data_IF_132289535496
#
_entry.id   IF_132289535496
#
_cell.length_a   1.000
_cell.length_b   1.000
_cell.length_c   1.000
_cell.angle_alpha   90.00
_cell.angle_beta   90.00
_cell.angle_gamma   90.00
#
_symmetry.space_group_name_H-M   'P 1'
#
loop_
_entity.id
_entity.type
_entity.pdbx_description
1 polymer ?
#
# COMPACT_ATOMS: atom_id res chain seq x y z
N UNK A 1 -75.63 -0.40 -4.81
CA UNK A 1 -74.83 -1.83 -4.94
C UNK A 1 -73.42 -1.43 -5.56
N UNK A 2 -72.27 -1.16 -4.38
CA UNK A 2 -71.10 -1.07 -4.29
C UNK A 2 -70.07 -2.12 -4.67
N UNK A 3 -69.39 -1.88 -5.85
CA UNK A 3 -68.18 -3.18 -6.40
C UNK A 3 -67.13 -2.54 -5.69
N UNK A 4 -66.41 -3.59 -4.74
CA UNK A 4 -65.16 -3.36 -4.28
C UNK A 4 -64.46 -4.17 -5.66
N UNK A 5 -63.21 -3.24 -5.59
CA UNK A 5 -62.24 -3.58 -6.95
C UNK A 5 -61.05 -4.22 -5.52
N UNK A 6 -60.75 -5.55 -5.79
CA UNK A 6 -59.34 -5.98 -5.43
C UNK A 6 -58.26 -5.96 -5.89
N UNK A 7 -57.61 -4.79 -5.39
CA UNK A 7 -56.14 -4.64 -5.99
C UNK A 7 -55.34 -5.55 -5.13
N UNK A 8 -54.72 -6.46 -6.03
CA UNK A 8 -53.59 -7.29 -5.78
C UNK A 8 -52.56 -6.67 -6.28
N UNK A 9 -51.60 -6.48 -4.99
CA UNK A 9 -50.35 -5.90 -5.14
C UNK A 9 -49.28 -7.26 -5.44
N UNK A 10 -48.88 -7.48 -6.45
CA UNK A 10 -47.71 -8.19 -6.68
C UNK A 10 -46.72 -7.75 -6.28
N UNK A 11 -45.97 -8.11 -4.87
CA UNK A 11 -44.71 -8.03 -4.18
C UNK A 11 -43.48 -9.29 -5.57
N UNK A 12 -42.80 -7.73 -6.24
CA UNK A 12 -41.83 -8.37 -7.05
C UNK A 12 -40.64 -8.69 -6.22
N UNK A 13 -40.64 -9.77 -5.17
CA UNK A 13 -38.95 -10.64 -4.89
C UNK A 13 -38.31 -10.78 -6.04
N UNK A 14 -37.59 -8.83 -5.50
CA UNK A 14 -36.02 -9.24 -6.56
C UNK A 14 -35.37 -9.90 -5.79
N UNK A 15 -35.03 -11.18 -6.00
CA UNK A 15 -33.52 -11.93 -5.55
C UNK A 15 -32.53 -11.78 -6.12
N UNK A 16 -32.04 -10.84 -4.74
CA UNK A 16 -30.47 -10.67 -5.54
C UNK A 16 -29.95 -11.73 -5.45
N UNK A 17 -29.18 -12.13 -6.38
CA UNK A 17 -28.06 -13.30 -6.75
C UNK A 17 -26.95 -13.49 -5.68
N UNK A 18 -27.04 -14.47 -4.85
CA UNK A 18 -26.07 -15.17 -3.64
C UNK A 18 -24.81 -15.41 -3.80
N UNK A 19 -24.21 -14.77 -5.57
CA UNK A 19 -23.01 -15.32 -6.21
C UNK A 19 -21.99 -14.09 -6.21
N UNK A 20 -22.79 -13.03 -5.08
CA UNK A 20 -21.91 -12.03 -4.74
C UNK A 20 -20.46 -11.94 -4.11
N UNK A 21 -21.08 -12.56 -3.31
CA UNK A 21 -19.76 -12.62 -1.81
C UNK A 21 -18.37 -13.64 -1.90
N UNK A 22 -18.31 -14.57 -3.03
CA UNK A 22 -17.08 -15.41 -3.65
C UNK A 22 -16.28 -14.70 -4.71
N UNK A 23 -16.95 -13.76 -5.03
CA UNK A 23 -16.12 -13.29 -6.48
C UNK A 23 -15.35 -11.89 -5.87
N UNK A 24 -15.45 -11.51 -4.80
CA UNK A 24 -14.55 -10.62 -4.06
C UNK A 24 -13.09 -10.75 -3.49
N UNK A 25 -12.97 -11.96 -2.70
CA UNK A 25 -11.80 -12.47 -2.77
C UNK A 25 -11.25 -12.79 -3.49
N UNK A 26 -11.61 -13.36 -4.80
CA UNK A 26 -10.98 -13.48 -6.33
C UNK A 26 -10.42 -12.61 -6.88
N UNK A 27 -11.40 -11.42 -6.92
CA UNK A 27 -10.64 -10.59 -7.50
C UNK A 27 -9.64 -9.94 -6.80
N UNK A 28 -9.38 -9.55 -5.42
CA UNK A 28 -8.65 -9.23 -4.59
C UNK A 28 -7.30 -9.98 -4.63
N UNK A 29 -7.42 -11.37 -4.96
CA UNK A 29 -6.52 -12.42 -5.22
C UNK A 29 -5.33 -12.09 -6.32
N UNK A 30 -6.53 -11.64 -7.24
CA UNK A 30 -6.18 -11.45 -9.10
C UNK A 30 -5.39 -9.82 -8.93
N UNK A 31 -5.54 -8.90 -8.03
CA UNK A 31 -5.34 -7.59 -8.66
C UNK A 31 -3.80 -7.84 -7.57
N UNK A 32 -3.75 -8.44 -6.48
CA UNK A 32 -2.67 -8.87 -6.27
C UNK A 32 -0.78 -9.57 -6.98
N UNK A 33 -1.66 -10.62 -7.63
CA UNK A 33 -0.87 -11.50 -8.30
C UNK A 33 -0.74 -10.60 -9.73
N UNK A 34 -1.35 -9.88 -10.54
CA UNK A 34 -0.99 -8.97 -11.55
C UNK A 34 0.14 -7.68 -10.72
N UNK A 35 -0.26 -6.75 -9.35
CA UNK A 35 0.75 -6.14 -9.11
C UNK A 35 2.40 -7.17 -8.45
N UNK A 36 2.44 -7.89 -7.87
CA UNK A 36 3.33 -8.83 -8.02
C UNK A 36 4.14 -9.52 -9.12
N UNK A 37 3.29 -10.08 -10.19
CA UNK A 37 3.62 -9.77 -11.66
C UNK A 37 4.52 -8.79 -12.35
N UNK A 38 3.67 -7.85 -11.95
CA UNK A 38 4.50 -6.66 -12.43
C UNK A 38 5.62 -5.66 -11.94
N UNK A 39 5.57 -6.01 -10.76
CA UNK A 39 6.62 -5.65 -10.03
C UNK A 39 8.25 -6.82 -9.79
N UNK A 40 7.75 -7.79 -10.86
CA UNK A 40 8.80 -8.64 -10.69
C UNK A 40 9.04 -9.14 -9.52
N UNK A 41 8.18 -9.84 -8.43
CA UNK A 41 8.57 -9.96 -7.38
C UNK A 41 8.11 -11.91 -7.20
N UNK A 42 7.80 -12.04 -8.68
CA UNK A 42 7.44 -13.47 -8.45
C UNK A 42 8.17 -14.74 -8.37
N UNK A 43 9.55 -14.25 -8.41
CA UNK A 43 10.56 -16.01 -8.08
C UNK A 43 11.19 -15.48 -6.37
N UNK A 44 11.00 -14.44 -6.59
CA UNK A 44 11.47 -14.29 -4.72
C UNK A 44 10.70 -13.28 -4.10
N UNK A 45 9.55 -13.77 -4.17
CA UNK A 45 8.29 -13.29 -3.61
C UNK A 45 8.11 -13.03 -1.55
N UNK A 46 8.44 -12.59 -1.42
CA UNK A 46 8.04 -12.04 0.32
C UNK A 46 7.04 -12.73 0.63
N UNK A 47 6.71 -13.16 1.56
CA UNK A 47 5.16 -13.52 2.10
C UNK A 47 4.37 -12.32 2.14
N UNK A 48 3.19 -12.77 1.62
CA UNK A 48 2.12 -11.10 1.19
C UNK A 48 1.09 -11.52 1.71
N UNK A 49 0.12 -10.73 2.67
CA UNK A 49 -1.24 -10.78 3.24
C UNK A 49 -1.93 -9.80 2.73
N UNK A 50 -3.10 -10.46 2.42
CA UNK A 50 -4.53 -9.54 2.65
C UNK A 50 -4.97 -9.22 3.67
N UNK A 51 -4.80 -8.10 4.37
CA UNK A 51 -5.83 -7.55 5.34
C UNK A 51 -6.81 -6.58 5.67
N UNK A 52 -8.14 -6.67 6.03
CA UNK A 52 -9.07 -5.09 5.66
C UNK A 52 -9.02 -4.89 6.99
N UNK A 53 -7.95 -4.94 7.78
CA UNK A 53 -7.56 -4.01 9.23
C UNK A 53 -6.09 -3.37 9.38
N UNK A 54 -6.40 -1.90 9.53
CA UNK A 54 -5.01 -1.67 9.86
C UNK A 54 -4.68 -1.34 11.33
N UNK A 55 -3.16 -1.91 11.29
CA UNK A 55 -2.96 -1.55 12.61
C UNK A 55 -2.78 -0.30 12.95
N UNK A 56 -2.93 0.11 14.45
CA UNK A 56 -3.16 1.53 15.22
C UNK A 56 -1.72 2.01 14.83
N UNK A 57 -0.62 1.47 14.96
CA UNK A 57 0.89 1.68 14.52
C UNK A 57 1.22 2.28 13.04
N UNK A 58 0.01 2.04 12.13
CA UNK A 58 -0.19 2.05 10.79
C UNK A 58 -0.17 3.68 10.93
N UNK A 59 0.80 4.59 9.87
CA UNK A 59 0.71 6.07 9.24
C UNK A 59 -0.60 6.17 8.90
N UNK A 60 -1.31 7.07 8.89
CA UNK A 60 -2.77 7.36 8.34
C UNK A 60 -2.76 7.38 6.76
N UNK A 61 -3.45 6.54 5.92
CA UNK A 61 -3.32 6.35 4.92
C UNK A 61 -1.95 5.16 4.25
N UNK A 62 -1.42 3.98 5.18
CA UNK A 62 -0.69 3.35 4.85
C UNK A 62 -1.83 2.48 3.80
N UNK A 63 -1.02 2.40 2.93
CA UNK A 63 -1.99 0.84 1.41
C UNK A 63 -1.21 -0.51 1.62
N UNK A 64 0.17 -0.48 2.04
CA UNK A 64 0.68 -1.63 2.70
C UNK A 64 1.65 -1.03 3.67
N UNK A 65 2.32 -2.46 4.18
CA UNK A 65 3.53 -2.26 4.96
C UNK A 65 4.66 -3.43 5.42
N UNK A 66 5.43 -3.46 5.90
CA UNK A 66 6.51 -4.53 6.15
C UNK A 66 6.66 -5.09 7.81
N UNK A 67 6.11 -5.90 8.27
CA UNK A 67 6.42 -6.17 9.97
C UNK A 67 8.14 -6.79 9.62
N UNK A 68 8.49 -6.77 10.85
CA UNK A 68 9.82 -7.17 11.19
C UNK A 68 10.11 -7.97 12.65
N UNK A 69 10.97 -9.13 12.16
CA UNK A 69 10.94 -10.38 13.42
C UNK A 69 11.90 -9.52 14.45
N UNK A 70 12.10 -9.87 15.60
CA UNK A 70 13.00 -9.77 16.47
C UNK A 70 14.54 -9.36 16.28
N UNK A 71 14.97 -9.74 15.07
CA UNK A 71 16.38 -9.58 14.82
C UNK A 71 16.47 -8.25 13.33
N UNK A 72 15.04 -8.09 13.32
CA UNK A 72 14.91 -6.30 12.40
C UNK A 72 14.76 -7.14 10.69
N UNK A 73 14.53 -8.36 10.78
CA UNK A 73 14.84 -8.62 9.30
C UNK A 73 13.52 -8.59 9.17
N UNK A 74 12.64 -8.16 7.53
CA UNK A 74 11.28 -8.17 6.88
C UNK A 74 10.90 -9.57 7.74
N UNK A 75 9.91 -9.95 7.81
CA UNK A 75 8.76 -10.64 7.66
C UNK A 75 7.75 -11.15 7.15
N UNK A 76 6.73 -10.19 7.15
CA UNK A 76 6.03 -9.89 5.78
C UNK A 76 5.58 -8.95 5.94
N UNK A 77 4.57 -8.38 4.35
CA UNK A 77 4.46 -7.51 3.65
C UNK A 77 2.96 -7.64 3.79
N UNK A 78 2.07 -6.54 4.97
CA UNK A 78 0.38 -6.67 4.61
C UNK A 78 -0.18 -5.27 3.40
N UNK A 79 -1.06 -6.14 2.78
CA UNK A 79 -1.63 -5.05 1.68
C UNK A 79 -2.75 -4.67 1.96
N UNK A 80 -3.04 -3.66 2.44
CA UNK A 80 -4.59 -3.23 2.79
C UNK A 80 -5.81 -3.16 1.77
N UNK A 81 -6.78 -3.83 2.34
CA UNK A 81 -7.82 -3.96 1.17
C UNK A 81 -8.89 -2.99 1.26
N UNK A 82 -8.64 -2.52 2.19
CA UNK A 82 -9.97 -1.52 2.70
C UNK A 82 -9.20 0.11 1.70
N UNK A 83 -8.31 0.11 1.22
CA UNK A 83 -7.37 1.62 0.23
C UNK A 83 -8.33 1.82 -0.61
N UNK A 84 -8.47 2.95 -0.98
CA UNK A 84 -8.81 3.43 -2.40
C UNK A 84 -8.30 2.77 -3.61
N UNK A 85 -6.88 3.09 -2.94
CA UNK A 85 -5.44 1.82 -4.49
C UNK A 85 -6.17 0.67 -4.75
N UNK A 86 -6.22 -0.29 -3.73
CA UNK A 86 -6.37 -1.47 -3.59
C UNK A 86 -7.50 -1.65 -4.24
N UNK A 87 -9.05 -1.13 -3.94
CA UNK A 87 -10.17 -1.17 -4.55
C UNK A 87 -10.10 -1.28 -6.10
N UNK A 88 -9.71 0.06 -5.99
CA UNK A 88 -9.28 0.69 -7.63
C UNK A 88 -8.74 -0.19 -8.74
N UNK A 89 -7.62 -1.02 -7.93
CA UNK A 89 -6.87 -2.11 -8.32
C UNK A 89 -7.77 -3.32 -8.79
N UNK A 90 -8.49 -3.54 -7.85
CA UNK A 90 -9.33 -5.16 -7.99
C UNK A 90 -10.47 -4.83 -8.72
N UNK A 91 -11.08 -3.56 -9.26
CA UNK A 91 -12.11 -3.06 -10.20
C UNK A 91 -12.52 -4.77 -10.96
N UNK A 92 -13.76 -4.39 -11.10
CA UNK A 92 -14.13 -5.42 -12.16
C UNK A 92 -15.27 -5.05 -13.02
N UNK A 93 -15.56 -4.92 -14.31
CA UNK A 93 -14.46 -6.34 -15.25
C UNK A 93 -13.54 -5.84 -15.67
N UNK A 94 -12.88 -4.79 -15.54
CA UNK A 94 -11.51 -4.30 -15.65
C UNK A 94 -10.85 -3.49 -14.87
N UNK A 95 -9.44 -4.15 -14.09
CA UNK A 95 -8.74 -3.19 -13.31
C UNK A 95 -8.32 -1.39 -13.71
N UNK A 96 -7.71 -0.67 -13.46
CA UNK A 96 -7.43 0.41 -13.47
C UNK A 96 -6.27 0.49 -13.54
N UNK A 97 -5.16 0.40 -14.71
CA UNK A 97 -3.91 0.06 -15.06
C UNK A 97 -3.03 1.18 -14.12
N UNK A 98 -3.96 2.25 -13.97
CA UNK A 98 -2.34 3.17 -13.29
C UNK A 98 -2.62 2.89 -12.02
N UNK A 99 -3.73 2.12 -11.22
CA UNK A 99 -4.03 1.65 -9.77
C UNK A 99 -3.49 0.30 -10.00
N UNK A 100 -3.22 -0.29 -10.41
CA UNK A 100 -2.53 -1.88 -10.50
C UNK A 100 -0.81 -1.65 -10.73
N UNK A 101 -0.68 -0.42 -11.34
CA UNK A 101 1.07 -0.13 -11.28
C UNK A 101 1.18 0.92 -10.08
N UNK A 102 0.72 1.74 -9.58
CA UNK A 102 0.83 2.39 -8.54
C UNK A 102 0.84 0.95 -7.08
N UNK A 103 0.28 0.36 -7.15
CA UNK A 103 -0.23 -0.94 -6.48
C UNK A 103 1.24 -1.93 -6.50
N UNK A 104 2.20 -2.44 -7.68
CA UNK A 104 2.86 -2.98 -7.62
C UNK A 104 4.36 -1.59 -7.39
N UNK A 105 4.61 -0.61 -7.47
CA UNK A 105 5.59 0.22 -6.59
C UNK A 105 5.38 0.19 -5.48
N UNK A 106 4.22 0.30 -4.79
CA UNK A 106 4.27 0.33 -3.26
C UNK A 106 4.40 -1.45 -3.07
N UNK A 107 4.47 -2.37 -3.52
CA UNK A 107 4.91 -3.70 -3.61
C UNK A 107 6.57 -3.74 -3.71
N UNK A 108 7.01 -3.40 -4.09
CA UNK A 108 8.63 -3.09 -4.64
C UNK A 108 9.25 -2.14 -3.27
N UNK A 109 8.47 -1.15 -2.91
CA UNK A 109 8.92 0.24 -1.64
C UNK A 109 9.33 -0.83 -0.19
N UNK A 110 7.91 -2.12 -0.07
CA UNK A 110 7.39 -2.50 0.68
C UNK A 110 8.73 -3.82 0.82
N UNK A 111 9.04 -4.44 -0.60
CA UNK A 111 9.94 -5.83 -0.86
C UNK A 111 11.43 -5.02 -0.88
N UNK A 112 11.64 -4.16 -0.67
CA UNK A 112 12.99 -3.41 -0.33
C UNK A 112 12.90 -3.48 1.42
N UNK A 113 12.15 -2.70 1.91
CA UNK A 113 12.18 -2.82 3.22
C UNK A 113 12.55 -4.42 4.02
N UNK A 114 11.40 -5.32 3.35
CA UNK A 114 11.58 -6.59 3.51
C UNK A 114 13.44 -7.76 3.56
N UNK A 115 13.86 -6.94 2.29
CA UNK A 115 15.17 -7.28 2.41
C UNK A 115 16.36 -6.28 3.27
N UNK A 116 16.33 -4.96 3.31
CA UNK A 116 16.67 -4.29 3.32
C UNK A 116 16.65 -3.33 4.70
N UNK A 117 15.94 -3.76 5.71
CA UNK A 117 15.57 -2.93 6.32
C UNK A 117 14.43 -1.82 6.36
N UNK A 118 14.64 -0.73 7.85
CA UNK A 118 14.12 0.40 8.04
C UNK A 118 14.49 1.58 7.18
N UNK A 119 15.15 1.67 6.01
CA UNK A 119 15.77 2.40 5.17
C UNK A 119 14.65 3.11 4.20
N UNK A 120 13.82 4.10 4.66
CA UNK A 120 12.78 4.86 3.68
C UNK A 120 13.44 5.26 2.71
N UNK A 121 14.46 5.78 2.32
CA UNK A 121 15.64 6.58 1.63
C UNK A 121 15.77 5.62 0.29
N UNK A 122 16.03 4.40 0.41
CA UNK A 122 16.54 3.33 -0.42
C UNK A 122 15.32 2.37 -0.64
N UNK A 123 14.17 2.60 0.13
CA UNK A 123 12.99 2.00 -0.50
C UNK A 123 11.88 2.85 -1.81
N UNK A 124 12.03 4.28 -1.34
CA UNK A 124 11.61 5.20 -2.20
C UNK A 124 12.68 5.64 -3.52
N UNK A 125 13.36 5.46 -3.55
CA UNK A 125 14.40 4.92 -4.54
C UNK A 125 14.20 4.18 -5.04
N UNK A 126 14.16 3.31 -5.45
CA UNK A 126 13.52 1.46 -5.72
C UNK A 126 12.15 2.01 -6.26
N UNK A 127 10.97 2.24 -5.28
CA UNK A 127 9.86 2.54 -6.43
C UNK A 127 10.03 3.37 -7.14
N UNK A 128 10.50 4.19 -7.22
CA UNK A 128 11.19 6.00 -8.00
C UNK A 128 11.24 5.13 -9.67
N UNK A 129 12.44 4.02 -9.15
CA UNK A 129 13.26 3.66 -10.53
C UNK A 129 12.04 2.87 -11.14
N UNK A 130 11.13 1.97 -10.67
CA UNK A 130 10.07 1.45 -11.17
C UNK A 130 9.18 2.46 -11.71
N UNK A 131 8.68 3.17 -11.04
CA UNK A 131 7.49 3.94 -11.86
C UNK A 131 8.33 4.58 -12.78
N UNK A 132 9.19 5.31 -12.99
CA UNK A 132 10.07 6.04 -14.22
C UNK A 132 10.14 4.80 -14.91
N UNK A 133 10.72 3.68 -15.15
CA UNK A 133 10.49 2.72 -16.05
C UNK A 133 9.49 2.16 -16.73
N UNK A 134 8.57 2.41 -15.98
CA UNK A 134 6.77 2.02 -16.44
C UNK A 134 6.18 3.06 -17.37
N UNK A 135 6.78 4.42 -17.11
CA UNK A 135 6.22 5.57 -17.56
C UNK A 135 5.39 6.12 -17.04
N UNK A 136 5.16 6.41 -15.84
CA UNK A 136 4.11 7.13 -14.86
C UNK A 136 4.83 8.18 -13.92
N UNK A 137 5.00 9.01 -14.67
CA UNK A 137 5.46 10.33 -13.96
C UNK A 137 4.59 10.90 -13.61
N UNK A 138 3.38 11.16 -13.25
CA UNK A 138 2.85 12.10 -12.57
C UNK A 138 2.54 10.99 -11.33
N UNK A 139 2.72 9.78 -10.76
CA UNK A 139 2.76 8.51 -9.71
C UNK A 139 4.53 9.01 -9.13
N UNK A 140 5.44 9.05 -9.88
CA UNK A 140 6.55 8.82 -9.34
C UNK A 140 6.70 10.54 -8.98
N UNK A 141 6.31 11.80 -9.34
CA UNK A 141 6.39 12.86 -8.49
C UNK A 141 5.93 13.24 -7.24
N UNK A 142 4.82 12.28 -6.73
CA UNK A 142 4.54 12.39 -5.49
C UNK A 142 5.72 11.23 -4.71
N UNK A 143 5.67 9.84 -5.04
CA UNK A 143 6.74 9.41 -4.79
C UNK A 143 8.29 10.20 -4.28
N UNK A 144 8.67 11.24 -5.48
CA UNK A 144 9.68 11.96 -5.16
C UNK A 144 10.02 12.80 -4.40
N UNK A 145 8.18 13.39 -3.87
CA UNK A 145 8.15 14.20 -2.98
C UNK A 145 8.25 14.05 -1.65
N UNK A 146 7.72 13.01 -1.47
CA UNK A 146 8.04 12.11 -0.22
C UNK A 146 9.18 11.63 0.19
N UNK A 147 10.10 10.82 -1.13
CA UNK A 147 11.38 10.54 -0.66
C UNK A 147 12.48 11.75 -0.12
N UNK A 148 12.16 12.85 -1.04
CA UNK A 148 13.00 14.12 -0.84
C UNK A 148 12.94 14.60 0.44
N UNK A 149 11.15 14.71 1.26
CA UNK A 149 10.91 15.02 2.71
C UNK A 149 11.40 14.10 3.56
N UNK A 150 11.11 12.79 3.54
CA UNK A 150 12.24 11.60 4.55
C UNK A 150 13.92 12.17 4.66
N UNK A 151 14.14 12.55 2.90
CA UNK A 151 15.60 12.82 3.64
C UNK A 151 16.24 13.70 4.04
N UNK A 152 15.44 14.77 3.70
CA UNK A 152 15.36 16.27 4.51
C UNK A 152 15.10 15.92 5.84
N UNK A 153 14.39 15.33 6.55
CA UNK A 153 14.02 14.78 7.95
C UNK A 153 15.39 14.17 8.35
N UNK A 154 15.96 13.28 7.92
CA UNK A 154 16.70 12.44 8.06
C UNK A 154 18.06 13.17 8.33
N UNK A 155 18.41 14.33 7.39
CA UNK A 155 19.51 15.18 7.28
C UNK A 155 19.12 16.18 8.61
N UNK A 156 18.25 16.65 8.81
CA UNK A 156 17.89 17.36 10.21
C UNK A 156 18.07 16.78 11.53
N UNK A 157 17.93 15.52 11.32
CA UNK A 157 18.27 14.48 12.92
C UNK A 157 19.57 14.83 12.71
N UNK A 158 20.49 14.48 11.93
CA UNK A 158 21.53 13.96 11.72
C UNK A 158 22.50 15.33 12.64
N UNK A 159 22.06 16.72 11.56
CA UNK A 159 22.78 17.99 11.94
C UNK A 159 22.60 18.19 13.76
N UNK A 160 21.31 17.77 14.15
CA UNK A 160 21.27 18.09 15.25
C UNK A 160 22.07 17.39 17.07
N UNK A 161 22.06 16.07 16.10
CA UNK A 161 22.92 15.18 17.01
C UNK A 161 24.25 15.57 16.63
N UNK A 162 24.93 16.24 15.81
CA UNK A 162 26.02 16.71 15.61
C UNK A 162 26.28 17.84 17.00
N UNK A 163 25.47 18.88 16.25
CA UNK A 163 24.93 20.16 17.39
C UNK A 163 25.30 19.48 18.48
N UNK A 164 24.31 18.88 18.93
CA UNK A 164 24.52 18.35 20.80
C UNK A 164 25.55 17.60 20.86
N UNK A 165 26.39 17.18 20.14
CA UNK A 165 28.01 16.48 20.33
C UNK A 165 28.92 17.74 20.90
N UNK A 166 29.01 18.35 19.89
CA UNK A 166 29.41 19.71 19.52
C UNK A 166 29.78 20.62 21.08
N UNK A 167 28.20 20.78 21.74
CA UNK A 167 27.88 21.58 23.01
C UNK A 167 28.53 20.55 24.03
N UNK A 168 28.39 19.12 24.12
CA UNK A 168 28.60 18.78 25.07
C UNK A 168 30.59 18.84 25.36
N UNK A 169 31.18 18.65 24.17
CA UNK A 169 32.83 18.95 23.89
C UNK A 169 32.87 20.09 24.78
N UNK A 170 32.43 21.42 24.36
CA UNK A 170 32.41 22.78 24.94
C UNK A 170 32.45 22.80 26.40
N UNK A 171 31.71 22.22 27.32
CA UNK A 171 31.36 21.77 27.98
C UNK A 171 32.07 21.06 29.14
N UNK A 172 32.55 19.53 28.41
CA UNK A 172 34.06 19.25 29.15
C UNK A 172 35.70 19.69 29.15
N UNK A 173 35.73 20.92 28.47
CA UNK A 173 37.22 21.43 28.60
C UNK A 173 36.80 22.91 29.52
N UNK A 174 36.02 22.99 30.09
CA UNK A 174 35.77 23.88 31.58
C UNK A 174 35.99 23.49 32.48
#
# INVERSE_FOLDING_TARGET
>A
MRKLAWITAFALCVSTPAWADDDVPRAQGAALDRAVLLAGLQFERPPIALTSTLPWTASTGAEAWTTYDANNRGDRIFVYTGSELFQCASRRPRPDWPCVLKLASILIHEAWHFRNGRDEVGAYDAQLAFLLQNGSDAVASGVRAARDRVRAAKQRASDAVILKLQQLEVVSLR
#
